data_IF_345966207646
#
_entry.id   IF_345966207646
#
_cell.length_a   1.000
_cell.length_b   1.000
_cell.length_c   1.000
_cell.angle_alpha   90.00
_cell.angle_beta   90.00
_cell.angle_gamma   90.00
#
_symmetry.space_group_name_H-M   'P 1'
#
loop_
_entity.id
_entity.type
_entity.pdbx_description
1 polymer ?
#
# COMPACT_ATOMS: atom_id res chain seq x y z
N UNK A 1 -17.28 27.77 -11.23
CA UNK A 1 -16.08 27.74 -11.14
C UNK A 1 -15.64 29.12 -10.24
N UNK A 2 -14.81 28.41 -9.57
CA UNK A 2 -13.75 29.06 -8.06
C UNK A 2 -12.69 29.31 -8.06
N UNK A 3 -11.82 30.10 -8.57
CA UNK A 3 -9.90 29.66 -7.95
C UNK A 3 -9.69 29.85 -6.50
N UNK A 4 -9.07 28.85 -6.20
CA UNK A 4 -8.88 29.07 -4.72
C UNK A 4 -7.65 28.73 -4.74
N UNK A 5 -6.32 29.11 -3.74
CA UNK A 5 -4.96 28.24 -3.18
C UNK A 5 -5.08 27.31 -3.16
N UNK A 6 -3.67 26.56 -3.39
CA UNK A 6 -3.70 25.25 -3.37
C UNK A 6 -3.45 24.56 -1.84
N UNK A 7 -4.45 23.62 -1.19
CA UNK A 7 -3.85 23.26 0.56
C UNK A 7 -3.67 22.28 0.17
N UNK A 8 -3.44 21.04 0.54
CA UNK A 8 -3.66 19.53 1.12
C UNK A 8 -4.67 19.44 1.72
N UNK A 9 -5.81 19.31 1.72
CA UNK A 9 -7.14 19.04 2.17
C UNK A 9 -6.83 17.52 2.70
N UNK A 10 -7.15 17.48 3.51
CA UNK A 10 -7.26 15.67 4.09
C UNK A 10 -7.47 14.88 2.57
N UNK A 11 -6.71 14.02 2.21
CA UNK A 11 -6.60 13.80 0.81
C UNK A 11 -7.12 12.44 0.85
N UNK A 12 -7.80 12.15 -0.21
CA UNK A 12 -8.14 10.70 -0.19
C UNK A 12 -7.56 10.26 -1.53
N UNK A 13 -6.47 9.23 -0.52
CA UNK A 13 -5.63 8.60 -1.43
C UNK A 13 -6.15 7.47 -2.17
N UNK A 14 -5.45 7.76 -3.89
CA UNK A 14 -5.79 6.48 -4.44
C UNK A 14 -4.42 5.98 -5.16
N UNK A 15 -4.39 4.00 -4.73
CA UNK A 15 -3.27 3.72 -4.79
C UNK A 15 -3.20 2.16 -5.80
N UNK A 16 -2.80 1.23 -6.28
CA UNK A 16 -2.04 0.30 -6.61
C UNK A 16 -1.21 -0.61 -6.37
N UNK A 17 -1.93 -1.80 -5.95
CA UNK A 17 -0.46 -2.79 -5.64
C UNK A 17 -0.69 -3.66 -6.85
N UNK A 18 0.45 -3.74 -7.33
CA UNK A 18 0.69 -4.64 -8.84
C UNK A 18 1.57 -5.52 -8.19
N UNK A 19 1.27 -7.41 -8.83
CA UNK A 19 1.98 -8.39 -8.80
C UNK A 19 1.44 -9.59 -9.13
N UNK A 20 2.51 -10.48 -9.45
CA UNK A 20 2.33 -11.90 -9.72
C UNK A 20 0.87 -12.56 -8.79
N UNK A 21 0.52 -13.44 -9.39
CA UNK A 21 -0.28 -14.74 -8.27
C UNK A 21 0.42 -15.17 -7.39
N UNK A 22 0.18 -15.13 -6.21
CA UNK A 22 1.29 -15.55 -5.00
C UNK A 22 1.72 -14.22 -4.26
N UNK A 23 2.21 -12.97 -4.81
CA UNK A 23 2.72 -11.98 -4.03
C UNK A 23 2.57 -11.48 -2.77
N UNK A 24 1.36 -11.63 -2.57
CA UNK A 24 0.31 -11.28 -1.16
C UNK A 24 -0.21 -9.61 -1.32
N UNK A 25 -1.00 -9.31 -2.67
CA UNK A 25 -1.57 -8.46 -2.73
C UNK A 25 -2.84 -7.93 -1.55
N UNK A 26 -3.32 -8.88 -1.32
CA UNK A 26 -4.64 -8.86 -0.79
C UNK A 26 -4.31 -8.47 0.48
N UNK A 27 -3.49 -9.14 1.29
CA UNK A 27 -2.78 -9.37 2.81
C UNK A 27 -2.17 -7.94 3.13
N UNK A 28 -1.42 -7.54 1.75
CA UNK A 28 -0.62 -6.10 1.54
C UNK A 28 -1.44 -4.75 1.76
N UNK A 29 -2.79 -5.42 0.78
CA UNK A 29 -3.96 -4.06 0.98
C UNK A 29 -4.47 -3.80 2.08
N UNK A 30 -4.85 -4.52 3.28
CA UNK A 30 -5.50 -4.76 4.21
C UNK A 30 -4.14 -4.76 5.49
N UNK A 31 -3.25 -4.55 5.48
CA UNK A 31 -2.13 -3.83 6.20
C UNK A 31 -2.10 -2.37 5.52
N UNK A 32 -2.01 -2.33 4.83
CA UNK A 32 -2.61 -0.63 4.65
C UNK A 32 -3.64 -0.16 4.79
N UNK A 33 -4.69 -0.96 4.79
CA UNK A 33 -5.78 -0.29 5.21
C UNK A 33 -6.30 -0.06 6.27
N UNK A 34 -5.40 -1.22 7.24
CA UNK A 34 -5.69 -1.12 8.62
C UNK A 34 -4.70 0.86 9.15
N UNK A 35 -3.33 0.73 8.60
CA UNK A 35 -2.73 1.90 8.60
C UNK A 35 -3.72 3.32 8.20
N UNK A 36 -4.66 2.90 7.02
CA UNK A 36 -5.18 4.39 6.78
C UNK A 36 -6.42 4.81 7.77
N UNK A 37 -6.60 3.55 8.08
CA UNK A 37 -7.95 3.50 9.23
C UNK A 37 -7.92 4.08 10.39
N UNK A 38 -6.27 4.05 11.19
CA UNK A 38 -5.94 4.41 12.42
C UNK A 38 -6.00 3.37 12.79
N UNK A 39 -6.35 1.95 12.33
CA UNK A 39 -6.02 0.78 12.82
C UNK A 39 -7.41 0.23 12.80
N UNK A 40 -8.99 0.76 12.89
CA UNK A 40 -10.40 0.80 12.40
C UNK A 40 -11.17 -0.07 11.69
N UNK A 41 -10.47 -0.82 11.62
CA UNK A 41 -10.67 -2.08 10.60
C UNK A 41 -12.22 -2.34 10.19
N UNK A 42 -13.08 -2.37 10.82
CA UNK A 42 -14.66 -1.56 11.18
C UNK A 42 -14.81 -0.91 9.77
N UNK A 43 -13.98 0.23 9.56
CA UNK A 43 -14.39 1.00 8.38
C UNK A 43 -13.78 0.73 7.29
N UNK A 44 -13.29 -0.41 7.22
CA UNK A 44 -12.66 -0.76 6.00
C UNK A 44 -13.73 -1.90 5.23
N UNK A 45 -13.48 -1.63 3.52
CA UNK A 45 -14.49 -2.35 2.96
C UNK A 45 -13.48 -3.19 1.80
N UNK A 46 -13.57 -4.41 1.78
CA UNK A 46 -13.14 -5.13 0.56
C UNK A 46 -14.35 -5.44 -0.51
N UNK A 47 -13.80 -5.32 -1.60
CA UNK A 47 -14.81 -6.09 -2.88
C UNK A 47 -13.86 -6.72 -3.48
N UNK A 48 -14.36 -8.33 -3.03
CA UNK A 48 -13.74 -9.18 -3.41
C UNK A 48 -14.22 -9.88 -4.88
N UNK A 49 -13.35 -10.17 -5.61
CA UNK A 49 -13.79 -10.68 -7.42
C UNK A 49 -13.30 -12.06 -7.28
N UNK A 50 -12.10 -12.12 -5.80
CA UNK A 50 -11.20 -13.51 -5.99
C UNK A 50 -11.71 -14.54 -5.13
N UNK A 51 -13.28 -14.73 -5.40
CA UNK A 51 -14.26 -16.01 -5.01
C UNK A 51 -13.87 -16.31 -3.19
N UNK A 52 -13.74 -15.18 -2.02
CA UNK A 52 -13.73 -15.23 -1.24
C UNK A 52 -12.03 -15.22 -0.86
N UNK A 53 -11.35 -14.64 -1.12
CA UNK A 53 -10.04 -14.30 -0.90
C UNK A 53 -9.89 -13.98 0.47
N UNK A 54 -10.80 -12.69 0.17
CA UNK A 54 -10.86 -11.57 1.62
C UNK A 54 -10.89 -12.32 2.70
N UNK A 55 -12.27 -13.17 2.82
CA UNK A 55 -12.41 -14.07 3.51
C UNK A 55 -11.43 -14.94 4.79
N UNK A 56 -10.13 -15.33 4.02
CA UNK A 56 -9.17 -16.69 4.43
C UNK A 56 -8.55 -15.18 5.08
N UNK A 57 -8.56 -13.64 5.25
CA UNK A 57 -8.02 -13.13 6.32
C UNK A 57 -8.86 -12.80 7.33
N UNK A 58 -9.30 -13.30 8.03
CA UNK A 58 -10.50 -12.70 8.71
C UNK A 58 -9.79 -12.24 10.06
N UNK A 59 -8.74 -13.32 10.00
CA UNK A 59 -7.72 -13.21 11.78
C UNK A 59 -6.88 -11.82 11.90
N UNK A 60 -6.99 -11.03 10.49
CA UNK A 60 -6.28 -9.83 10.36
C UNK A 60 -7.53 -8.67 11.29
N UNK A 61 -8.11 -8.57 11.48
CA UNK A 61 -9.68 -7.93 11.84
C UNK A 61 -11.10 -7.65 11.15
N UNK A 62 -11.71 -6.82 12.02
CA UNK A 62 -13.10 -7.40 11.91
C UNK A 62 -13.54 -6.26 10.68
N UNK A 63 -12.88 -6.14 9.29
CA UNK A 63 -13.31 -5.35 8.61
C UNK A 63 -14.67 -5.94 7.50
N UNK A 64 -15.24 -5.25 6.17
CA UNK A 64 -16.45 -5.75 5.88
C UNK A 64 -15.73 -6.19 4.49
N UNK A 65 -16.86 -7.19 4.30
CA UNK A 65 -16.89 -7.94 2.44
C UNK A 65 -17.59 -7.88 1.84
N UNK A 66 -17.81 -7.10 0.82
CA UNK A 66 -18.57 -7.10 -0.61
C UNK A 66 -18.16 -8.23 -1.62
N UNK A 67 -18.65 -9.05 -2.01
CA UNK A 67 -18.32 -10.65 -2.71
C UNK A 67 -18.81 -10.11 -4.01
N UNK A 68 -18.58 -10.12 -5.07
CA UNK A 68 -18.92 -9.67 -6.42
C UNK A 68 -19.09 -10.75 -7.22
N UNK A 69 -19.32 -11.33 -8.06
CA UNK A 69 -19.70 -12.95 -8.76
C UNK A 69 -19.88 -11.60 -10.16
N UNK A 70 -19.29 -12.71 -11.33
CA UNK A 70 -19.61 -12.68 -12.80
C UNK A 70 -21.13 -12.09 -13.05
N UNK A 71 -21.07 -11.03 -13.87
CA UNK A 71 -19.46 -10.42 -14.88
C UNK A 71 -19.59 -9.27 -13.90
N UNK A 72 -18.30 -9.06 -14.11
CA UNK A 72 -17.46 -8.24 -13.73
C UNK A 72 -17.34 -6.67 -14.16
N UNK A 73 -18.58 -6.27 -14.81
CA UNK A 73 -18.98 -5.19 -15.77
C UNK A 73 -18.52 -3.77 -14.85
N UNK A 74 -17.49 -2.69 -15.45
CA UNK A 74 -17.24 -1.17 -14.71
C UNK A 74 -18.62 -1.22 -13.98
N UNK A 75 -20.13 -1.09 -14.81
CA UNK A 75 -21.39 -1.06 -13.94
C UNK A 75 -21.47 -1.47 -12.62
N UNK A 76 -21.12 -2.22 -12.38
CA UNK A 76 -20.87 -3.19 -11.19
C UNK A 76 -19.88 -3.01 -10.10
N UNK A 77 -18.98 -2.73 -10.68
CA UNK A 77 -17.76 -2.04 -9.88
C UNK A 77 -18.42 -0.66 -8.98
N UNK A 78 -18.98 0.12 -9.76
CA UNK A 78 -19.30 1.54 -9.53
C UNK A 78 -20.19 1.47 -8.75
N UNK A 79 -21.28 0.32 -8.58
CA UNK A 79 -22.24 0.24 -7.84
C UNK A 79 -21.91 -0.52 -6.47
N UNK A 80 -20.73 -1.26 -6.35
CA UNK A 80 -20.12 -1.74 -5.09
C UNK A 80 -19.54 -0.84 -4.49
N UNK A 81 -18.20 0.34 -5.38
CA UNK A 81 -17.99 1.26 -4.56
C UNK A 81 -19.09 2.03 -4.28
N UNK A 82 -20.16 2.55 -4.62
CA UNK A 82 -21.41 3.17 -3.99
C UNK A 82 -21.90 2.66 -3.14
N UNK A 83 -21.84 1.25 -3.18
CA UNK A 83 -22.48 0.53 -1.58
C UNK A 83 -21.49 0.85 -0.45
N UNK A 84 -20.04 0.72 -0.73
CA UNK A 84 -19.41 1.17 0.30
C UNK A 84 -19.44 2.59 0.81
N UNK A 85 -19.28 3.56 0.08
CA UNK A 85 -19.38 4.68 0.37
C UNK A 85 -21.20 5.23 0.89
N UNK A 86 -21.99 4.76 0.21
CA UNK A 86 -23.47 4.14 1.50
C UNK A 86 -23.59 3.72 2.92
N UNK A 87 -22.22 2.94 3.24
CA UNK A 87 -22.07 2.41 4.76
C UNK A 87 -21.28 3.00 4.98
N UNK A 88 -20.61 4.35 4.81
CA UNK A 88 -19.44 5.04 5.00
C UNK A 88 -18.04 4.87 5.70
N UNK A 89 -17.69 3.88 4.92
CA UNK A 89 -16.54 3.08 4.70
C UNK A 89 -15.40 4.11 4.18
N UNK A 90 -14.64 4.29 4.97
CA UNK A 90 -13.35 5.22 5.27
C UNK A 90 -12.22 4.47 3.85
N UNK A 91 -11.98 3.27 3.62
CA UNK A 91 -10.93 2.66 2.90
C UNK A 91 -11.78 1.92 2.50
N UNK A 92 -11.48 1.63 0.67
CA UNK A 92 -12.30 0.58 -0.04
C UNK A 92 -11.04 -0.28 -0.70
N UNK A 93 -11.21 -1.62 -0.58
CA UNK A 93 -9.94 -2.20 -1.60
C UNK A 93 -10.94 -2.97 -2.41
N UNK A 94 -10.24 -2.91 -3.79
CA UNK A 94 -10.88 -3.48 -4.83
C UNK A 94 -9.76 -4.31 -5.30
N UNK A 95 -10.30 -5.97 -5.21
CA UNK A 95 -9.16 -6.79 -5.14
C UNK A 95 -10.34 -8.00 -5.97
N UNK A 96 -10.01 -8.06 -7.86
CA UNK A 96 -8.69 -7.06 -8.26
C UNK A 96 -9.69 -6.39 -9.16
N UNK A 97 -8.69 -5.06 -9.62
CA UNK A 97 -9.88 -4.56 -11.03
C UNK A 97 -9.21 -4.89 -12.32
N UNK A 98 -8.76 -6.17 -12.23
CA UNK A 98 -8.19 -7.01 -13.87
C UNK A 98 -9.15 -7.82 -14.42
N UNK A 99 -10.01 -8.41 -13.42
CA UNK A 99 -11.37 -8.73 -13.94
C UNK A 99 -11.83 -8.13 -14.63
N UNK A 100 -12.50 -6.31 -14.55
CA UNK A 100 -13.06 -5.97 -14.90
C UNK A 100 -12.54 -5.45 -16.39
N UNK A 101 -11.08 -5.12 -16.59
CA UNK A 101 -10.74 -5.12 -17.83
C UNK A 101 -10.85 -6.71 -18.72
N UNK A 102 -10.20 -7.50 -17.93
CA UNK A 102 -10.91 -8.95 -18.63
C UNK A 102 -12.20 -8.72 -19.23
N UNK A 103 -13.31 -8.57 -18.15
CA UNK A 103 -14.69 -8.81 -19.31
C UNK A 103 -15.14 -7.41 -20.20
N UNK A 104 -14.18 -6.77 -20.46
CA UNK A 104 -14.32 -5.57 -20.91
C UNK A 104 -13.46 -5.76 -22.38
N UNK A 105 -12.17 -6.65 -22.25
CA UNK A 105 -11.71 -7.35 -23.49
C UNK A 105 -12.58 -8.06 -24.56
N UNK A 106 -13.20 -9.20 -23.33
CA UNK A 106 -14.27 -10.46 -23.90
C UNK A 106 -15.37 -9.43 -24.36
N UNK A 107 -16.23 -8.53 -24.20
CA UNK A 107 -17.06 -7.00 -24.63
C UNK A 107 -16.76 -7.24 -25.82
N UNK A 108 -15.30 -6.62 -25.49
CA UNK A 108 -14.86 -5.96 -27.35
C UNK A 108 -14.73 -7.02 -28.39
N UNK A 109 -14.22 -8.37 -27.77
CA UNK A 109 -14.10 -9.27 -29.08
C UNK A 109 -15.44 -10.36 -29.72
N UNK A 110 -15.98 -9.76 -29.12
CA UNK A 110 -18.20 -10.27 -29.05
C UNK A 110 -18.34 -8.76 -30.13
N UNK A 111 -17.76 -7.85 -30.20
CA UNK A 111 -18.03 -6.83 -31.32
C UNK A 111 -18.03 -7.30 -32.77
N UNK A 112 -18.71 -7.17 -33.39
CA UNK A 112 -18.84 -7.19 -35.25
C UNK A 112 -18.46 -6.12 -35.51
N UNK A 113 -17.37 -6.13 -36.58
CA UNK A 113 -16.93 -4.56 -37.22
C UNK A 113 -15.63 -4.62 -36.56
N UNK A 114 -15.46 -3.32 -37.21
CA UNK A 114 -13.91 -2.70 -36.82
C UNK A 114 -13.53 -2.54 -35.55
N UNK A 115 -12.24 -2.86 -35.17
CA UNK A 115 -11.67 -2.61 -33.87
C UNK A 115 -11.76 -1.59 -33.15
N UNK A 116 -11.62 -0.43 -34.43
CA UNK A 116 -11.36 1.12 -33.81
C UNK A 116 -12.21 1.77 -33.44
N UNK A 117 -13.53 1.34 -34.17
CA UNK A 117 -14.75 1.82 -33.65
C UNK A 117 -15.42 1.19 -32.60
N UNK A 118 -15.25 -0.05 -32.22
CA UNK A 118 -15.37 -0.71 -31.34
C UNK A 118 -14.80 -0.44 -29.81
N UNK A 119 -13.94 0.04 -29.81
CA UNK A 119 -13.41 0.92 -28.91
C UNK A 119 -14.33 2.20 -28.39
N UNK A 120 -14.60 2.83 -29.28
CA UNK A 120 -15.73 4.00 -29.04
C UNK A 120 -17.15 3.44 -27.86
N UNK A 121 -17.50 1.95 -27.70
CA UNK A 121 -18.23 1.99 -27.09
C UNK A 121 -17.71 1.27 -25.66
N UNK A 122 -16.75 1.03 -25.59
CA UNK A 122 -15.49 0.29 -24.38
C UNK A 122 -15.28 1.13 -23.41
N UNK A 123 -14.45 2.16 -23.94
CA UNK A 123 -13.52 3.16 -23.77
C UNK A 123 -14.19 3.79 -22.71
N UNK A 124 -15.67 4.77 -22.88
CA UNK A 124 -16.27 5.29 -22.61
C UNK A 124 -16.92 4.56 -20.77
N UNK A 125 -17.03 3.17 -20.92
CA UNK A 125 -17.08 2.54 -19.66
C UNK A 125 -16.35 2.74 -18.73
N UNK A 126 -14.95 1.65 -19.71
CA UNK A 126 -13.60 1.80 -18.23
C UNK A 126 -13.96 3.25 -17.78
N UNK A 127 -13.58 4.60 -18.62
CA UNK A 127 -13.21 5.96 -17.93
C UNK A 127 -14.34 5.83 -16.96
N UNK A 128 -15.78 5.57 -16.97
CA UNK A 128 -16.64 5.63 -15.75
C UNK A 128 -16.07 5.13 -14.27
N UNK A 129 -15.51 4.13 -14.77
CA UNK A 129 -15.11 3.06 -13.71
C UNK A 129 -13.82 3.90 -13.18
N UNK A 130 -12.73 4.40 -13.92
CA UNK A 130 -11.86 5.23 -13.21
C UNK A 130 -11.91 6.32 -12.83
N UNK A 131 -13.25 6.85 -13.40
CA UNK A 131 -13.56 8.44 -12.89
C UNK A 131 -14.40 8.05 -11.38
N UNK A 132 -15.21 6.48 -11.63
CA UNK A 132 -15.62 6.66 -9.74
C UNK A 132 -14.48 6.58 -8.78
N UNK A 133 -13.36 5.47 -9.15
CA UNK A 133 -12.60 5.59 -8.25
C UNK A 133 -11.82 6.60 -8.00
N UNK A 134 -11.24 7.77 -8.86
CA UNK A 134 -10.74 8.77 -8.62
C UNK A 134 -11.73 9.64 -7.87
N UNK A 135 -12.78 9.93 -7.61
CA UNK A 135 -13.85 10.65 -7.44
C UNK A 135 -14.24 10.47 -5.90
N UNK A 136 -14.36 9.20 -5.82
CA UNK A 136 -14.73 8.55 -4.36
C UNK A 136 -14.15 9.27 -3.46
N UNK A 137 -15.26 9.49 -2.56
CA UNK A 137 -14.72 10.36 -0.89
C UNK A 137 -13.92 9.11 0.19
N UNK A 138 -12.92 8.26 -0.49
CA UNK A 138 -12.86 7.61 0.32
C UNK A 138 -11.30 6.84 -0.02
N UNK A 139 -9.98 6.46 1.34
CA UNK A 139 -9.23 6.28 0.62
C UNK A 139 -9.78 4.88 -0.55
N UNK A 140 -8.49 4.62 -1.82
CA UNK A 140 -9.08 3.28 -2.37
C UNK A 140 -7.37 2.59 -2.72
N UNK A 141 -7.63 1.82 -2.61
CA UNK A 141 -6.56 0.38 -2.68
C UNK A 141 -7.08 -0.59 -3.76
N UNK A 142 -6.27 -0.51 -5.23
CA UNK A 142 -6.65 -1.32 -6.31
C UNK A 142 -5.63 -2.15 -6.41
N UNK A 143 -6.12 -3.44 -6.40
CA UNK A 143 -5.07 -4.50 -6.81
C UNK A 143 -4.94 -4.91 -7.89
N UNK A 144 -3.84 -5.04 -9.32
CA UNK A 144 -3.79 -5.14 -10.35
C UNK A 144 -2.91 -7.11 -10.26
N UNK A 145 -3.15 -7.59 -11.17
CA UNK A 145 -2.83 -8.84 -11.46
C UNK A 145 -1.65 -8.14 -12.56
N UNK A 146 -0.40 -9.50 -12.39
CA UNK A 146 0.05 -9.07 -13.67
C UNK A 146 0.17 -10.42 -14.51
N UNK A 147 0.61 -10.40 -15.86
CA UNK A 147 0.97 -11.00 -16.78
C UNK A 147 2.69 -11.69 -15.80
N UNK A 148 2.22 -13.30 -16.08
CA UNK A 148 3.35 -14.16 -15.07
C UNK A 148 4.26 -14.66 -16.46
N UNK A 149 5.47 -14.60 -16.39
CA UNK A 149 6.61 -14.65 -17.03
C UNK A 149 7.50 -15.41 -16.23
N UNK A 150 8.58 -16.79 -16.42
CA UNK A 150 9.47 -17.11 -15.77
C UNK A 150 10.94 -16.92 -16.61
N UNK A 151 11.60 -15.97 -16.02
CA UNK A 151 13.07 -16.18 -16.16
C UNK A 151 13.56 -17.18 -15.25
N UNK A 152 15.08 -17.72 -16.08
CA UNK A 152 15.82 -18.49 -15.21
C UNK A 152 17.17 -17.71 -14.75
N UNK A 153 16.83 -17.48 -13.64
CA UNK A 153 18.39 -17.10 -12.57
C UNK A 153 19.01 -18.09 -12.44
N UNK A 154 20.27 -17.85 -12.63
CA UNK A 154 21.54 -18.87 -12.37
C UNK A 154 22.05 -18.47 -10.17
N UNK A 155 21.77 -19.71 -9.98
CA UNK A 155 22.05 -19.80 -8.69
C UNK A 155 22.82 -20.71 -8.10
N UNK A 156 24.16 -20.64 -7.72
CA UNK A 156 25.13 -21.85 -7.75
C UNK A 156 25.56 -22.50 -8.67
N UNK A 157 25.12 -22.03 -10.15
CA UNK A 157 25.18 -22.54 -11.17
C UNK A 157 24.44 -23.09 -11.79
N UNK A 158 23.36 -23.32 -11.47
CA UNK A 158 22.16 -24.22 -11.51
C UNK A 158 20.98 -23.23 -11.92
N UNK A 159 20.41 -23.17 -13.35
CA UNK A 159 19.21 -22.54 -13.28
C UNK A 159 18.18 -22.63 -12.13
N UNK A 160 17.19 -21.68 -11.86
CA UNK A 160 15.89 -21.81 -11.27
C UNK A 160 14.67 -20.77 -11.71
N UNK A 161 13.84 -21.08 -12.35
CA UNK A 161 12.86 -20.88 -12.71
C UNK A 161 12.14 -19.98 -11.87
N UNK A 162 12.07 -18.27 -11.77
CA UNK A 162 11.97 -17.30 -11.21
C UNK A 162 10.48 -16.56 -11.45
N UNK A 163 9.41 -16.53 -11.01
CA UNK A 163 8.27 -16.28 -11.83
C UNK A 163 8.58 -14.40 -11.44
N UNK A 164 8.29 -14.04 -12.56
CA UNK A 164 8.14 -12.36 -12.73
C UNK A 164 7.10 -11.75 -13.25
N UNK A 165 6.61 -10.87 -12.88
CA UNK A 165 5.70 -9.84 -13.26
C UNK A 165 5.97 -9.12 -14.21
N UNK A 166 5.37 -8.97 -15.65
CA UNK A 166 5.77 -7.97 -16.53
C UNK A 166 5.30 -6.66 -16.47
N UNK A 167 3.63 -6.66 -16.73
CA UNK A 167 2.94 -5.81 -17.49
C UNK A 167 1.52 -6.05 -16.53
N UNK A 168 0.63 -5.36 -16.14
CA UNK A 168 -0.15 -5.34 -15.13
C UNK A 168 -1.47 -5.55 -16.39
N UNK A 169 -1.83 -6.19 -16.26
CA UNK A 169 -3.73 -7.13 -16.58
C UNK A 169 -4.54 -5.63 -16.71
N UNK A 170 -4.25 -4.88 -17.46
CA UNK A 170 -5.18 -3.90 -17.58
C UNK A 170 -4.28 -2.74 -18.71
N UNK A 171 -5.38 -2.18 -19.07
CA UNK A 171 -5.36 -0.59 -20.47
C UNK A 171 -3.81 0.06 -19.84
N UNK A 172 -3.04 0.15 -20.95
CA UNK A 172 -1.90 0.76 -20.66
C UNK A 172 -2.06 2.44 -20.37
N UNK A 173 -1.66 2.81 -19.25
CA UNK A 173 -1.65 3.81 -18.25
C UNK A 173 -1.95 4.30 -17.45
N UNK A 174 -3.27 2.93 -17.08
CA UNK A 174 -4.15 3.15 -15.96
C UNK A 174 -3.44 3.82 -14.52
N UNK A 175 -2.42 3.11 -14.38
CA UNK A 175 -1.01 3.11 -13.50
C UNK A 175 -0.41 4.80 -13.33
N UNK A 176 -1.00 5.70 -14.86
CA UNK A 176 -0.91 7.24 -14.59
C UNK A 176 -1.84 7.92 -13.74
N UNK A 177 -3.12 7.36 -12.76
CA UNK A 177 -4.52 7.62 -12.60
C UNK A 177 -4.24 7.47 -10.84
N UNK A 178 -3.85 6.82 -10.55
CA UNK A 178 -3.44 6.34 -9.29
C UNK A 178 -2.19 7.59 -8.75
N UNK A 179 -2.25 7.72 -7.14
CA UNK A 179 -1.02 8.42 -6.80
C UNK A 179 0.04 8.30 -6.50
N UNK A 180 -0.07 6.48 -5.91
CA UNK A 180 0.81 5.75 -5.35
C UNK A 180 0.69 4.53 -6.34
N UNK A 181 1.86 3.91 -6.96
CA UNK A 181 1.55 2.13 -7.23
C UNK A 181 2.59 1.65 -6.57
N UNK A 182 2.83 0.36 -5.79
CA UNK A 182 3.39 -0.70 -5.47
C UNK A 182 4.00 -1.49 -6.47
N UNK A 183 4.81 -2.29 -6.66
CA UNK A 183 5.14 -3.79 -7.09
C UNK A 183 5.65 -4.24 -6.24
N UNK A 184 5.20 -5.47 -5.89
CA UNK A 184 5.14 -6.34 -4.98
C UNK A 184 5.46 -7.41 -5.67
N UNK A 185 6.83 -8.21 -5.30
CA UNK A 185 7.58 -9.19 -5.84
C UNK A 185 7.09 -10.57 -5.13
N UNK A 186 8.07 -11.59 -5.50
CA UNK A 186 7.45 -13.08 -4.84
C UNK A 186 7.83 -13.55 -3.42
N UNK A 187 8.68 -12.24 -3.17
CA UNK A 187 9.43 -12.33 -1.73
C UNK A 187 8.33 -11.64 -0.64
N UNK A 188 7.39 -11.01 -1.28
CA UNK A 188 6.24 -9.79 -0.24
C UNK A 188 7.51 -8.81 -0.41
N UNK A 189 8.28 -8.49 -1.16
CA UNK A 189 8.80 -7.06 -1.00
C UNK A 189 8.40 -6.34 -1.79
N UNK A 190 8.13 -4.81 -1.46
CA UNK A 190 7.11 -3.66 -2.52
C UNK A 190 8.59 -2.49 -3.26
N UNK A 191 8.28 -2.33 -3.78
CA UNK A 191 8.93 -1.21 -4.78
C UNK A 191 8.26 -0.45 -5.26
N UNK A 192 8.16 1.02 -5.15
CA UNK A 192 7.15 2.14 -5.61
C UNK A 192 7.26 2.42 -7.25
N UNK A 193 6.71 1.74 -8.15
CA UNK A 193 7.32 2.47 -9.70
C UNK A 193 6.51 3.84 -9.65
N UNK A 194 5.63 4.15 -9.19
CA UNK A 194 4.75 4.98 -9.04
C UNK A 194 4.93 5.81 -7.85
N UNK A 195 4.92 7.60 -7.05
CA UNK A 195 5.01 7.97 -6.34
C UNK A 195 4.35 9.88 -6.15
N UNK A 196 3.14 10.16 -5.92
CA UNK A 196 3.35 11.55 -5.62
C UNK A 196 3.61 12.22 -4.37
N UNK A 197 3.40 11.24 -3.84
CA UNK A 197 3.59 11.56 -2.22
C UNK A 197 5.10 11.98 -1.80
N UNK A 198 6.23 11.40 -2.34
CA UNK A 198 7.76 11.25 -1.91
C UNK A 198 7.78 10.62 -1.19
N UNK A 199 7.43 9.41 -0.17
CA UNK A 199 7.39 9.13 0.68
C UNK A 199 8.02 7.58 0.72
N UNK A 200 8.13 7.26 -0.92
CA UNK A 200 8.97 5.81 -1.31
C UNK A 200 9.24 6.17 -2.56
N UNK A 201 9.42 6.74 -3.66
CA UNK A 201 10.18 6.70 -4.99
C UNK A 201 11.98 7.07 -4.62
N UNK A 202 12.39 5.45 -5.29
CA UNK A 202 13.72 5.61 -5.20
C UNK A 202 14.35 5.12 -3.55
N UNK A 203 13.51 4.80 -3.21
CA UNK A 203 14.02 3.90 -1.53
C UNK A 203 14.35 2.55 -2.07
N UNK A 204 15.03 2.26 -0.93
CA UNK A 204 15.38 0.55 -0.90
C UNK A 204 13.53 -0.45 -1.16
N UNK A 205 14.03 -1.55 -1.23
CA UNK A 205 12.49 -2.32 -1.48
C UNK A 205 12.47 -2.69 -0.14
N UNK A 206 10.65 -2.77 0.68
CA UNK A 206 10.28 -2.77 1.69
C UNK A 206 9.24 -3.90 1.96
N UNK A 207 9.49 -4.15 3.26
CA UNK A 207 8.13 -5.47 2.88
C UNK A 207 6.85 -4.26 4.01
N UNK A 208 5.58 -4.67 3.85
CA UNK A 208 4.15 -3.33 3.61
C UNK A 208 3.52 -4.17 5.08
N UNK A 209 3.66 -2.86 5.50
CA UNK A 209 3.14 -3.34 7.11
C UNK A 209 2.14 -1.79 7.17
N UNK A 210 1.19 -2.24 8.51
CA UNK A 210 0.31 -0.85 9.13
C UNK A 210 1.26 0.43 8.93
N UNK A 211 2.55 -0.04 9.35
CA UNK A 211 2.83 1.48 9.75
C UNK A 211 3.09 2.39 8.00
N UNK A 212 3.00 1.30 6.96
CA UNK A 212 2.94 1.61 5.73
C UNK A 212 1.81 2.75 5.20
N UNK A 213 0.68 2.14 5.59
CA UNK A 213 -0.49 2.54 5.56
C UNK A 213 -0.72 4.44 6.83
N UNK A 214 0.18 3.47 7.90
CA UNK A 214 -0.26 5.25 8.84
C UNK A 214 0.69 6.77 7.88
N UNK A 215 2.29 5.81 7.30
CA UNK A 215 2.67 7.16 7.01
C UNK A 215 2.36 7.91 5.58
N UNK A 216 0.87 7.04 4.92
CA UNK A 216 0.07 7.54 3.77
C UNK A 216 -0.78 8.10 4.45
N UNK A 217 -1.27 7.78 5.98
CA UNK A 217 -2.45 8.50 6.11
C UNK A 217 -1.83 9.67 7.06
N UNK A 218 -0.63 9.90 6.96
CA UNK A 218 -0.24 11.51 8.28
C UNK A 218 -0.22 12.13 6.61
N UNK A 219 0.95 11.77 5.92
CA UNK A 219 0.84 12.64 4.48
C UNK A 219 -0.78 13.15 3.71
N UNK A 220 -1.53 12.08 3.42
CA UNK A 220 -3.03 12.11 3.44
C UNK A 220 -3.06 13.76 4.34
N UNK A 221 -3.03 13.93 5.41
CA UNK A 221 -3.33 14.80 6.31
C UNK A 221 -2.75 16.42 6.63
N UNK A 222 -1.32 15.66 6.18
CA UNK A 222 -0.16 16.95 6.63
C UNK A 222 -0.64 18.24 5.69
N UNK A 223 -1.73 18.31 5.04
CA UNK A 223 -1.73 20.27 4.46
C UNK A 223 -3.11 20.68 4.82
N UNK A 224 -3.65 20.52 6.47
CA UNK A 224 -4.73 21.03 6.88
C UNK A 224 -3.97 22.45 7.47
N UNK A 225 -4.29 23.41 6.99
CA UNK A 225 -4.10 24.67 7.86
C UNK A 225 -4.40 24.60 9.52
N UNK A 226 -3.26 24.62 10.27
CA UNK A 226 -3.66 24.37 11.52
C UNK A 226 -3.07 23.09 11.91
N UNK A 227 -2.31 22.03 11.16
CA UNK A 227 -1.94 20.41 11.10
C UNK A 227 -0.27 20.97 10.95
N UNK A 228 0.47 22.02 11.46
CA UNK A 228 1.90 21.63 11.15
C UNK A 228 1.51 20.41 12.27
N UNK A 229 2.53 19.42 11.45
CA UNK A 229 2.93 18.12 12.79
C UNK A 229 3.12 18.28 13.66
N UNK A 230 2.32 18.99 14.96
CA UNK A 230 2.84 18.43 16.05
C UNK A 230 3.04 17.21 16.57
N UNK A 231 3.89 16.06 16.21
CA UNK A 231 3.79 14.70 16.62
C UNK A 231 3.30 15.12 17.67
N UNK A 232 2.35 13.88 18.38
CA UNK A 232 1.71 13.77 19.86
C UNK A 232 3.08 12.93 19.93
N UNK A 233 2.84 13.12 22.02
CA UNK A 233 4.51 12.57 22.29
C UNK A 233 4.67 11.01 22.18
N UNK A 234 3.09 10.21 21.77
CA UNK A 234 3.53 8.95 21.88
C UNK A 234 4.21 8.53 20.13
N UNK A 235 4.05 9.41 19.09
CA UNK A 235 4.85 9.49 18.09
C UNK A 235 6.15 9.37 18.14
N UNK A 236 6.31 10.34 18.98
CA UNK A 236 7.97 11.16 19.56
C UNK A 236 8.60 9.56 19.99
N UNK A 237 8.06 8.92 21.07
CA UNK A 237 8.17 8.00 21.61
C UNK A 237 8.38 6.73 20.96
N UNK A 238 7.63 6.64 19.26
CA UNK A 238 8.18 5.67 18.80
C UNK A 238 8.98 5.79 17.67
N UNK A 239 9.11 6.98 17.14
CA UNK A 239 10.53 7.31 16.63
C UNK A 239 11.88 7.03 17.34
N UNK A 240 11.85 7.16 18.58
CA UNK A 240 12.66 7.17 19.58
C UNK A 240 13.24 5.41 19.52
N UNK A 241 12.23 4.91 19.63
CA UNK A 241 12.69 3.53 19.81
C UNK A 241 12.88 3.08 18.29
N UNK A 242 12.58 3.49 17.08
CA UNK A 242 13.06 3.36 15.98
C UNK A 242 14.77 3.57 16.02
N UNK A 243 15.42 4.56 16.25
CA UNK A 243 16.08 5.18 16.10
C UNK A 243 17.56 3.78 16.09
N UNK A 244 18.06 3.41 15.30
CA UNK A 244 18.66 2.68 15.46
C UNK A 244 20.81 2.46 15.55
N UNK A 245 20.83 4.21 15.84
CA UNK A 245 22.09 4.51 15.83
C UNK A 245 21.61 6.19 17.01
N UNK A 246 22.96 6.52 17.52
CA UNK A 246 23.36 7.51 18.53
C UNK A 246 23.04 8.53 17.74
N UNK A 247 23.50 9.10 16.47
CA UNK A 247 23.06 9.76 15.53
C UNK A 247 22.04 10.30 14.55
N UNK A 248 21.30 9.12 14.96
CA UNK A 248 20.25 9.30 14.59
C UNK A 248 18.74 9.63 15.71
N UNK A 249 19.34 9.19 16.75
CA UNK A 249 18.39 9.18 17.61
C UNK A 249 18.73 11.44 18.28
N UNK A 250 19.91 11.55 18.17
CA UNK A 250 20.24 13.00 18.29
C UNK A 250 19.97 13.79 17.34
N UNK A 251 19.17 13.22 16.00
CA UNK A 251 18.76 14.01 15.09
C UNK A 251 17.29 14.42 15.58
N UNK A 252 17.37 13.26 16.01
CA UNK A 252 15.27 13.31 16.62
C UNK A 252 15.22 14.49 17.85
N UNK A 253 16.20 14.23 18.68
CA UNK A 253 16.02 15.22 19.61
C UNK A 253 16.49 16.81 19.40
N UNK A 254 17.08 16.99 18.11
CA UNK A 254 16.66 18.69 17.88
C UNK A 254 15.75 18.68 17.11
N UNK A 255 15.66 17.79 16.74
CA UNK A 255 13.90 17.83 15.77
C UNK A 255 12.92 18.68 16.00
N UNK A 256 12.69 18.10 16.86
CA UNK A 256 11.55 18.14 17.94
C UNK A 256 11.58 18.80 19.67
N UNK A 257 12.24 20.34 19.66
CA UNK A 257 12.78 20.80 20.71
C UNK A 257 11.82 20.81 22.00
N UNK A 258 10.47 20.93 21.41
CA UNK A 258 8.92 21.04 22.46
C UNK A 258 9.06 19.40 23.07
N UNK A 259 9.40 18.68 23.15
CA UNK A 259 9.32 17.27 23.22
C UNK A 259 10.63 16.81 24.49
N UNK A 260 11.74 17.21 24.40
CA UNK A 260 13.05 17.91 25.33
C UNK A 260 12.62 17.25 26.39
N UNK A 261 12.02 17.84 27.33
CA UNK A 261 12.22 18.10 28.28
C UNK A 261 11.07 16.84 28.92
N UNK A 262 9.75 16.75 28.63
CA UNK A 262 8.66 15.28 28.62
C UNK A 262 9.50 14.16 28.25
N UNK A 263 10.01 13.71 27.39
CA UNK A 263 10.35 12.52 26.44
C UNK A 263 12.22 11.88 27.27
N UNK A 264 12.65 13.09 28.18
CA UNK A 264 14.29 13.13 28.99
C UNK A 264 14.09 11.27 28.78
N UNK A 265 13.46 11.32 29.67
CA UNK A 265 13.70 9.92 29.97
C UNK A 265 13.83 8.58 28.70
N UNK A 266 12.75 8.46 27.60
CA UNK A 266 13.32 8.17 26.68
C UNK A 266 14.06 8.02 25.96
N UNK A 267 14.39 9.13 25.42
CA UNK A 267 16.06 9.15 24.98
C UNK A 267 17.19 8.90 25.94
N UNK A 268 16.71 9.28 27.20
CA UNK A 268 18.08 8.61 27.61
C UNK A 268 17.91 6.70 28.23
N UNK A 269 16.93 5.90 28.02
CA UNK A 269 16.65 4.84 28.13
C UNK A 269 17.31 4.19 26.58
N UNK A 270 17.14 4.50 25.46
CA UNK A 270 17.58 4.34 23.83
C UNK A 270 18.62 4.76 23.89
N UNK A 271 19.30 5.75 24.65
CA UNK A 271 20.70 6.04 23.87
C UNK A 271 21.35 5.47 24.78
N UNK A 272 21.22 4.05 26.19
CA UNK A 272 21.33 3.94 27.13
C UNK A 272 21.47 2.23 26.81
N UNK A 273 20.64 1.72 25.90
CA UNK A 273 20.75 0.58 25.05
C UNK A 273 21.58 0.61 23.77
N UNK A 274 21.76 1.61 23.17
CA UNK A 274 22.56 1.66 21.95
C UNK A 274 23.83 1.73 22.19
N UNK A 275 23.96 2.28 23.40
CA UNK A 275 25.60 2.28 24.07
C UNK A 275 25.91 0.88 24.01
N UNK A 276 24.80 0.03 25.14
CA UNK A 276 24.80 -1.40 25.54
C UNK A 276 25.43 -2.17 23.68
N UNK A 277 24.66 -1.68 23.15
CA UNK A 277 24.93 -2.43 21.62
C UNK A 277 26.23 -3.06 20.97
N UNK A 278 26.78 -1.23 21.12
CA UNK A 278 27.88 -0.64 20.33
C UNK A 278 29.22 -1.16 21.47
N UNK A 279 29.24 -1.93 23.15
CA UNK A 279 30.15 -2.30 23.61
C UNK A 279 30.72 -3.26 23.03
N UNK A 280 32.11 -3.66 22.91
CA UNK A 280 32.69 -5.43 22.47
C UNK A 280 32.52 -5.95 23.54
N UNK A 281 32.44 -6.10 24.78
CA UNK A 281 32.69 -6.98 26.01
C UNK A 281 31.65 -7.90 26.04
N UNK A 282 30.45 -7.79 25.13
CA UNK A 282 29.53 -8.46 25.46
C UNK A 282 29.68 -9.80 23.86
N UNK A 283 31.11 -9.66 23.51
CA UNK A 283 31.37 -11.36 22.61
C UNK A 283 31.30 -12.42 23.76
N UNK A 284 30.75 -13.48 24.11
CA UNK A 284 30.60 -14.25 24.75
C UNK A 284 32.44 -15.17 24.33
N UNK A 285 33.31 -15.76 24.90
CA UNK A 285 34.26 -16.45 24.93
C UNK A 285 33.74 -17.93 25.12
N UNK A 286 32.94 -18.48 24.17
CA UNK A 286 32.91 -20.22 24.46
C UNK A 286 33.62 -21.06 23.69
N UNK A 287 34.51 -20.79 23.67
CA UNK A 287 35.79 -21.85 22.77
C UNK A 287 36.66 -22.32 23.59
N UNK A 288 36.70 -22.95 24.97
CA UNK A 288 38.28 -23.64 25.10
C UNK A 288 37.80 -24.96 25.84
N UNK A 289 37.68 -26.11 24.83
CA UNK A 289 37.93 -27.48 25.24
C UNK A 289 39.35 -27.46 25.10
N UNK A 290 39.27 -28.07 26.65
CA UNK A 290 40.59 -28.80 26.93
C UNK A 290 40.65 -30.47 26.74
N UNK A 291 41.31 -30.46 25.70
CA UNK A 291 41.55 -32.20 25.13
C UNK A 291 42.87 -32.67 26.78
N UNK A 292 42.33 -33.60 27.58
CA UNK A 292 42.63 -34.57 27.27
C UNK A 292 43.30 -35.62 27.39
#
# INVERSE_FOLDING_TARGET
MQLRQSERKRAKIKMALQGASGTGKTYSSLLIAQGLSDGNLSKVAVIDTENGSADLYAHLGNYNVLTMSPPFTPENYIKAIAVCEKAGMEVIIIDSISHEWDELLDFHSKLAGNSFTNWAKVTPRQKAFVDKILQTNAHIIATMRTKQDYVLNQKDGKYIPEKVGLKSVQRDGLDYEFTLVFDIDIKHFAVSSKDRTGLFMGKPEFQISELTGKLILDWCNSGVPGNQNVLNEQQVIQQIQYCNNIAELLALYKQYPEFQENLKPHYEEKKSFLIQLSNPKNYSTNGHTKTH
#
